data_IF_422966997243
#
_entry.id   IF_422966997243
#
_cell.length_a   1.000
_cell.length_b   1.000
_cell.length_c   1.000
_cell.angle_alpha   90.00
_cell.angle_beta   90.00
_cell.angle_gamma   90.00
#
_symmetry.space_group_name_H-M   'P 1'
#
loop_
_entity.id
_entity.type
_entity.pdbx_description
1 polymer ?
#
# COMPACT_ATOMS: atom_id res chain seq x y z
N UNK A 1 4.48 -8.54 -7.19
CA UNK A 1 3.36 -7.08 -8.22
C UNK A 1 3.21 -6.20 -7.37
N UNK A 2 3.85 -5.19 -7.34
CA UNK A 2 3.54 -3.71 -6.60
C UNK A 2 2.68 -3.33 -7.29
N UNK A 3 1.44 -3.02 -6.73
CA UNK A 3 0.19 -2.18 -6.65
C UNK A 3 -1.09 -3.14 -7.02
N UNK A 4 -1.37 -4.47 -6.61
CA UNK A 4 -2.83 -5.03 -6.66
C UNK A 4 -3.13 -5.30 -5.50
N UNK A 5 -2.33 -4.84 -4.85
CA UNK A 5 -2.54 -5.12 -2.92
C UNK A 5 -3.29 -4.13 -2.40
N UNK A 6 -3.35 -2.79 -3.00
CA UNK A 6 -4.18 -1.89 -2.40
C UNK A 6 -5.76 -2.19 -1.86
N UNK A 7 -6.32 -3.26 -2.44
CA UNK A 7 -7.60 -3.65 -2.26
C UNK A 7 -7.06 -5.06 -0.79
N UNK A 8 -5.93 -5.77 -0.93
CA UNK A 8 -5.87 -7.19 0.03
C UNK A 8 -5.35 -6.24 1.15
N UNK A 9 -4.85 -5.29 1.30
CA UNK A 9 -4.20 -4.31 2.51
C UNK A 9 -5.40 -3.68 3.00
N UNK A 10 -5.93 -3.09 1.83
CA UNK A 10 -7.54 -2.27 2.19
C UNK A 10 -8.57 -2.96 2.96
N UNK A 11 -8.36 -4.63 3.04
CA UNK A 11 -9.05 -5.74 3.80
C UNK A 11 -8.59 -5.83 4.45
N UNK A 12 -7.47 -6.07 4.88
CA UNK A 12 -6.82 -6.23 5.83
C UNK A 12 -6.28 -7.93 6.02
N UNK A 13 -6.46 -8.65 4.89
CA UNK A 13 -6.54 -9.98 4.43
C UNK A 13 -5.32 -10.26 3.71
N UNK A 14 -4.80 -11.37 3.55
CA UNK A 14 -3.73 -12.35 2.72
C UNK A 14 -4.40 -13.01 1.88
N UNK A 15 -5.43 -13.56 1.87
CA UNK A 15 -6.49 -13.77 0.37
C UNK A 15 -7.77 -13.22 0.47
N UNK A 16 -7.77 -11.87 0.31
CA UNK A 16 -9.42 -11.95 0.70
C UNK A 16 -10.62 -12.50 0.99
N UNK A 17 -10.14 -13.90 1.41
CA UNK A 17 -11.16 -15.00 1.85
C UNK A 17 -10.91 -14.95 3.33
N UNK A 18 -10.37 -15.06 3.95
CA UNK A 18 -9.62 -15.72 5.45
C UNK A 18 -9.97 -14.40 6.42
N UNK A 19 -11.37 -14.95 7.51
CA UNK A 19 -12.01 -13.82 8.47
C UNK A 19 -10.92 -13.02 9.26
N UNK A 20 -9.83 -13.45 9.11
CA UNK A 20 -8.83 -12.78 9.92
C UNK A 20 -8.07 -11.90 9.28
N UNK A 21 -8.17 -10.55 10.04
CA UNK A 21 -7.69 -9.52 9.58
C UNK A 21 -6.33 -8.95 10.19
N UNK A 22 -5.21 -10.07 9.38
CA UNK A 22 -4.03 -10.03 9.91
C UNK A 22 -2.95 -8.88 9.59
N UNK A 23 -3.54 -7.85 8.90
CA UNK A 23 -2.71 -7.38 7.72
C UNK A 23 -3.14 -5.78 7.95
N UNK A 24 -3.44 -5.17 9.09
CA UNK A 24 -4.38 -4.40 9.21
C UNK A 24 -3.74 -2.44 9.00
N UNK A 25 -2.24 -2.97 9.33
CA UNK A 25 -1.59 -1.47 9.89
C UNK A 25 -1.79 -0.54 8.89
N UNK A 26 -1.30 -0.69 7.07
CA UNK A 26 -1.50 -0.18 6.38
C UNK A 26 -2.64 0.69 6.49
N UNK A 27 -3.52 -0.08 6.45
CA UNK A 27 -4.96 0.59 6.29
C UNK A 27 -5.13 1.39 7.60
N UNK A 28 -5.04 1.58 8.52
CA UNK A 28 -4.92 2.41 9.57
C UNK A 28 -3.79 3.66 9.02
N UNK A 29 -2.97 3.51 8.90
CA UNK A 29 -2.07 4.32 8.71
C UNK A 29 -2.53 5.15 7.32
N UNK A 30 -3.15 4.80 6.19
CA UNK A 30 -3.85 5.47 5.01
C UNK A 30 -5.37 6.41 5.68
N UNK A 31 -5.65 5.65 6.20
CA UNK A 31 -7.33 6.17 7.03
C UNK A 31 -6.35 7.01 8.04
N UNK A 32 -5.51 6.98 8.52
CA UNK A 32 -4.87 8.05 9.51
C UNK A 32 -4.85 9.59 8.98
N UNK A 33 -4.02 9.61 7.51
CA UNK A 33 -3.83 10.84 6.85
C UNK A 33 -4.96 11.12 5.88
N UNK A 34 -5.96 10.39 5.66
CA UNK A 34 -7.15 10.68 4.58
C UNK A 34 -8.20 11.80 5.91
N UNK A 35 -8.06 11.34 6.98
CA UNK A 35 -8.46 12.08 8.16
C UNK A 35 -8.18 13.10 8.39
N UNK A 36 -6.51 13.13 8.48
CA UNK A 36 -5.86 14.45 8.50
C UNK A 36 -6.03 15.72 7.07
N UNK A 37 -5.94 14.88 6.07
CA UNK A 37 -6.38 15.59 5.02
C UNK A 37 -7.69 16.51 4.47
N UNK A 38 -8.42 15.36 5.16
CA UNK A 38 -10.08 15.88 4.89
C UNK A 38 -10.36 17.11 5.82
N UNK A 39 -10.08 16.82 7.20
CA UNK A 39 -10.24 17.78 8.21
C UNK A 39 -8.99 19.26 8.10
N UNK A 40 -7.87 19.10 7.67
CA UNK A 40 -7.47 20.27 6.76
C UNK A 40 -8.15 20.91 5.84
N UNK A 41 -9.23 20.24 4.82
CA UNK A 41 -9.65 20.76 4.22
C UNK A 41 -11.51 21.44 4.68
N UNK A 42 -11.56 20.91 6.26
CA UNK A 42 -13.02 21.81 6.57
C UNK A 42 -13.94 20.71 6.54
N UNK A 43 -13.45 19.58 6.22
CA UNK A 43 -14.34 18.28 6.09
C UNK A 43 -14.34 17.87 7.37
N UNK A 44 -15.98 18.10 8.11
CA UNK A 44 -16.16 17.56 9.78
C UNK A 44 -16.69 16.06 9.66
N UNK A 45 -15.57 15.27 10.33
CA UNK A 45 -15.48 13.57 10.23
C UNK A 45 -16.02 13.64 11.80
N UNK A 46 -17.42 12.82 11.82
CA UNK A 46 -17.39 12.48 13.21
C UNK A 46 -17.16 11.01 14.27
N UNK A 47 -16.19 10.51 13.31
CA UNK A 47 -15.56 8.97 13.93
C UNK A 47 -13.32 9.63 13.39
N UNK A 48 -12.72 9.61 13.98
CA UNK A 48 -11.29 9.24 13.59
C UNK A 48 -10.24 8.64 14.44
N UNK A 49 -9.32 8.07 13.98
CA UNK A 49 -8.69 7.28 14.35
C UNK A 49 -7.34 8.13 15.03
N UNK A 50 -7.30 9.32 14.77
CA UNK A 50 -6.38 9.96 16.20
C UNK A 50 -5.36 9.52 16.60
N UNK A 51 -4.35 8.78 15.88
CA UNK A 51 -3.22 8.46 15.70
C UNK A 51 -2.38 9.36 16.26
N UNK A 52 -1.32 8.63 17.01
CA UNK A 52 -0.21 9.29 17.37
C UNK A 52 1.27 9.32 16.84
N UNK A 53 1.78 10.19 16.83
CA UNK A 53 3.43 9.89 16.19
C UNK A 53 4.09 8.97 16.93
N UNK A 54 3.58 7.88 17.69
CA UNK A 54 4.08 7.30 18.67
C UNK A 54 3.49 5.83 17.79
N UNK A 55 1.68 5.85 17.55
CA UNK A 55 0.88 4.74 17.11
C UNK A 55 1.37 4.71 15.36
N UNK A 56 1.80 5.93 14.79
CA UNK A 56 2.41 5.25 13.74
C UNK A 56 3.79 4.73 13.96
N UNK A 57 4.68 4.99 14.80
CA UNK A 57 5.80 4.69 14.67
C UNK A 57 5.61 2.75 15.09
N UNK A 58 4.92 2.51 16.07
CA UNK A 58 4.38 1.03 16.47
C UNK A 58 3.71 0.21 15.69
N UNK A 59 2.38 1.13 14.04
CA UNK A 59 2.72 0.11 13.04
C UNK A 59 3.25 0.03 12.09
N UNK A 60 4.33 1.20 11.77
CA UNK A 60 5.57 0.82 11.06
C UNK A 60 6.57 -0.34 11.05
N UNK A 61 6.71 0.03 12.76
CA UNK A 61 7.64 -1.20 13.28
C UNK A 61 6.75 -2.48 13.27
N UNK A 62 5.56 -2.70 13.27
CA UNK A 62 4.72 -4.22 13.37
C UNK A 62 4.81 -4.67 11.19
N UNK A 63 4.85 -3.42 10.41
CA UNK A 63 5.01 -3.48 9.29
C UNK A 63 6.53 -4.52 8.82
N UNK A 64 7.19 -3.82 9.70
CA UNK A 64 8.73 -4.13 9.29
C UNK A 64 9.24 -5.76 9.95
N UNK A 65 8.44 -6.04 11.03
CA UNK A 65 8.43 -7.15 11.79
C UNK A 65 7.99 -8.73 11.50
N UNK A 66 6.61 -8.11 10.16
CA UNK A 66 6.09 -9.41 9.51
C UNK A 66 6.27 -8.60 8.05
N UNK A 67 7.62 -8.69 7.56
CA UNK A 67 8.18 -8.15 6.01
C UNK A 67 7.66 -9.49 5.52
N UNK A 68 7.64 -10.36 6.09
CA UNK A 68 7.69 -11.33 4.96
C UNK A 68 5.86 -12.01 4.39
N UNK A 69 5.05 -12.01 5.40
CA UNK A 69 4.04 -12.05 5.37
C UNK A 69 3.53 -10.62 4.28
N UNK A 70 4.01 -9.42 4.15
CA UNK A 70 3.48 -8.23 3.30
C UNK A 70 4.79 -8.74 2.16
N UNK A 71 5.20 -9.41 2.10
CA UNK A 71 5.95 -9.70 0.66
C UNK A 71 4.99 -10.79 0.14
N UNK A 72 5.07 -11.58 0.73
CA UNK A 72 3.61 -12.88 0.59
C UNK A 72 2.45 -12.79 -0.16
N UNK A 73 1.90 -11.45 0.48
CA UNK A 73 0.32 -10.98 -0.64
C UNK A 73 0.90 -10.54 -1.74
N UNK A 74 2.21 -10.46 -2.08
CA UNK A 74 2.38 -10.39 -3.69
C UNK A 74 2.59 -11.15 -4.38
N UNK A 75 2.00 -12.65 -4.02
CA UNK A 75 1.20 -13.65 -4.21
C UNK A 75 -0.27 -13.50 -5.08
N UNK A 76 -1.14 -13.27 -4.34
CA UNK A 76 -2.53 -13.53 -3.92
C UNK A 76 -3.46 -12.18 -5.26
N UNK A 77 -3.67 -12.86 -5.74
CA UNK A 77 -4.85 -11.84 -6.53
C UNK A 77 -6.33 -12.14 -6.53
N UNK A 78 -6.68 -11.37 -5.65
CA UNK A 78 -8.62 -11.35 -5.55
C UNK A 78 -9.57 -11.65 -6.98
N UNK A 79 -9.00 -11.31 -7.86
CA UNK A 79 -9.55 -11.79 -9.04
C UNK A 79 -9.17 -13.26 -10.02
N UNK A 80 -9.02 -13.47 -8.87
CA UNK A 80 -8.37 -15.49 -8.97
C UNK A 80 -7.81 -15.47 -10.16
N UNK A 81 -7.49 -14.66 -11.39
CA UNK A 81 -7.18 -14.47 -12.74
C UNK A 81 -5.97 -13.88 -12.51
N UNK A 82 -4.25 -14.81 -12.24
CA UNK A 82 -2.95 -14.15 -12.89
C UNK A 82 -2.73 -13.90 -14.02
N UNK A 83 -2.32 -12.44 -13.91
CA UNK A 83 -2.10 -12.05 -15.10
C UNK A 83 -0.55 -11.91 -15.08
N UNK A 84 -0.03 -12.98 -14.81
CA UNK A 84 1.26 -13.17 -14.01
C UNK A 84 2.11 -13.99 -15.45
N UNK A 85 3.41 -13.16 -16.18
CA UNK A 85 4.39 -14.14 -16.90
C UNK A 85 5.71 -13.83 -16.07
N UNK A 86 5.98 -15.52 -15.66
CA UNK A 86 7.34 -15.46 -15.44
C UNK A 86 7.02 -14.70 -13.66
N UNK A 87 7.96 -13.71 -13.31
CA UNK A 87 8.04 -13.14 -11.82
C UNK A 87 7.25 -12.06 -12.09
N UNK A 88 6.94 -11.31 -12.94
CA UNK A 88 6.32 -9.78 -13.67
C UNK A 88 4.53 -9.99 -13.83
N UNK A 89 4.25 -8.82 -14.01
CA UNK A 89 2.91 -8.20 -14.09
C UNK A 89 3.17 -8.33 -16.10
N UNK A 90 1.88 -9.34 -16.53
CA UNK A 90 1.34 -9.10 -17.79
C UNK A 90 0.71 -8.16 -18.23
N UNK A 91 0.59 -7.33 -19.38
CA UNK A 91 -0.02 -5.90 -19.04
C UNK A 91 -0.69 -6.15 -20.92
N UNK A 92 -1.75 -5.48 -20.51
CA UNK A 92 -2.67 -5.60 -22.28
C UNK A 92 -2.28 -4.82 -23.06
N UNK A 93 -2.03 -4.94 -24.32
CA UNK A 93 -1.10 -4.35 -25.50
C UNK A 93 -2.03 -4.37 -26.42
N UNK A 94 -3.24 -3.86 -26.62
CA UNK A 94 -4.28 -4.18 -27.50
C UNK A 94 -4.72 -5.67 -27.71
N UNK A 95 -4.72 -6.52 -28.37
CA UNK A 95 -4.89 -7.55 -28.60
C UNK A 95 -4.19 -8.78 -28.49
N UNK A 96 -2.48 -8.39 -28.18
CA UNK A 96 -1.57 -8.75 -27.13
C UNK A 96 -1.88 -8.06 -26.51
N UNK A 97 -0.47 -9.06 -25.42
CA UNK A 97 -0.06 -8.56 -23.71
C UNK A 97 1.20 -8.76 -24.54
N UNK A 98 2.07 -7.85 -22.88
CA UNK A 98 3.98 -7.65 -23.18
C UNK A 98 4.20 -7.77 -21.58
N UNK A 99 5.25 -7.95 -21.38
CA UNK A 99 5.81 -8.52 -19.82
C UNK A 99 6.15 -6.47 -19.74
N UNK A 100 6.18 -6.78 -18.44
CA UNK A 100 6.24 -5.04 -18.04
C UNK A 100 7.59 -4.48 -18.15
N UNK A 101 8.33 -5.18 -18.40
CA UNK A 101 9.90 -4.77 -18.14
C UNK A 101 10.19 -4.21 -19.32
N UNK A 102 9.56 -4.57 -20.53
CA UNK A 102 9.62 -4.06 -22.11
C UNK A 102 8.92 -2.64 -22.28
N UNK A 103 8.23 -2.21 -21.12
CA UNK A 103 7.85 -0.77 -21.58
C UNK A 103 8.16 -0.09 -20.91
N UNK A 104 8.80 0.87 -22.61
CA UNK A 104 9.53 2.19 -21.98
C UNK A 104 8.89 3.28 -22.22
N UNK A 105 9.28 4.23 -21.51
CA UNK A 105 8.51 5.61 -21.35
C UNK A 105 9.42 6.36 -20.52
N UNK A 106 9.27 7.87 -20.58
CA UNK A 106 9.98 8.45 -19.55
C UNK A 106 9.55 8.46 -18.25
N UNK A 107 10.60 7.96 -17.36
CA UNK A 107 10.36 7.72 -16.13
C UNK A 107 9.79 9.16 -15.71
N UNK A 108 8.80 9.02 -14.91
CA UNK A 108 8.40 9.89 -13.98
C UNK A 108 9.20 9.70 -12.82
N UNK A 109 10.13 10.11 -12.37
CA UNK A 109 11.12 10.08 -11.23
C UNK A 109 10.66 10.76 -10.20
N UNK A 110 9.51 9.85 -9.53
CA UNK A 110 9.00 10.47 -8.18
C UNK A 110 9.86 9.12 -7.27
N UNK A 111 11.00 9.85 -7.12
CA UNK A 111 11.86 8.72 -6.49
C UNK A 111 11.98 9.09 -5.03
N UNK A 112 11.80 9.75 -4.18
CA UNK A 112 12.01 10.74 -3.23
C UNK A 112 10.56 10.47 -2.09
N UNK A 113 9.80 10.13 -2.78
CA UNK A 113 8.70 9.92 -1.81
C UNK A 113 7.59 9.07 -1.37
N UNK A 114 7.99 8.01 -2.44
CA UNK A 114 7.24 6.66 -2.41
C UNK A 114 7.39 5.75 -2.19
N UNK A 115 8.85 5.54 -2.27
CA UNK A 115 10.06 4.90 -1.88
C UNK A 115 10.83 4.78 -0.36
N UNK A 116 10.52 6.05 0.36
CA UNK A 116 10.80 6.68 1.46
C UNK A 116 10.55 5.41 2.85
N UNK A 117 11.46 5.25 3.78
CA UNK A 117 10.25 4.61 4.93
C UNK A 117 10.68 5.45 5.87
N UNK A 118 8.92 5.20 7.18
CA UNK A 118 9.31 5.81 8.09
C UNK A 118 10.20 5.91 8.64
N UNK A 119 10.68 4.12 9.03
CA UNK A 119 11.68 3.99 9.82
C UNK A 119 12.92 4.78 9.79
N UNK A 120 13.17 5.14 8.32
CA UNK A 120 14.62 5.94 8.41
C UNK A 120 14.39 7.12 8.43
N UNK A 121 12.97 8.15 7.87
CA UNK A 121 12.91 9.17 7.95
C UNK A 121 11.55 9.53 8.82
N UNK A 122 11.50 9.40 9.74
CA UNK A 122 9.91 10.22 10.35
C UNK A 122 9.56 10.87 10.13
N UNK A 123 10.17 12.33 9.60
CA UNK A 123 9.64 13.11 9.58
C UNK A 123 9.19 13.28 7.53
N UNK A 124 9.02 11.85 7.34
CA UNK A 124 8.57 12.03 6.00
C UNK A 124 6.99 12.64 5.91
N UNK A 125 6.25 12.54 6.90
CA UNK A 125 4.79 12.70 7.15
C UNK A 125 4.51 13.90 7.74
N UNK A 126 5.74 14.91 8.07
CA UNK A 126 5.23 16.29 8.27
C UNK A 126 4.90 17.13 7.04
N UNK A 127 5.28 17.14 5.92
CA UNK A 127 4.22 17.72 4.79
C UNK A 127 2.63 17.25 4.63
N UNK A 128 2.50 16.51 5.21
CA UNK A 128 0.91 15.89 5.64
C UNK A 128 -0.07 16.32 6.59
N UNK A 129 0.91 16.53 7.96
CA UNK A 129 0.44 16.79 9.22
C UNK A 129 -0.36 18.49 9.04
#
# INVERSE_FOLDING_TARGET
MRGRYATLVGNASLDSVSESKVLYEPGLIVRHFTEVCLTRWGVKLDKKLELSGCDLLELHQSIAKNSDLYQDIQNYSYTQLTEKSGNERYISYGDEGSEFFLIRGKLLLLESVLISDFLVDPLIYDSIK
#
